data_IF_941581858354
#
_entry.id   IF_941581858354
#
_cell.length_a   1.000
_cell.length_b   1.000
_cell.length_c   1.000
_cell.angle_alpha   90.00
_cell.angle_beta   90.00
_cell.angle_gamma   90.00
#
_symmetry.space_group_name_H-M   'P 1'
#
loop_
_entity.id
_entity.type
_entity.pdbx_description
1 polymer ?
#
# COMPACT_ATOMS: atom_id res chain seq x y z
N UNK A 1 -42.92 41.37 -23.04
CA UNK A 1 -41.34 40.96 -22.40
C UNK A 1 -40.92 41.14 -20.99
N UNK A 2 -41.39 40.24 -20.65
CA UNK A 2 -41.35 39.51 -18.77
C UNK A 2 -40.98 37.98 -18.69
N UNK A 3 -41.03 37.55 -20.15
CA UNK A 3 -41.34 35.63 -19.82
C UNK A 3 -40.06 35.47 -19.95
N UNK A 4 -38.80 35.98 -20.85
CA UNK A 4 -37.26 35.32 -21.02
C UNK A 4 -36.40 35.76 -20.05
N UNK A 5 -36.72 36.40 -18.88
CA UNK A 5 -35.73 36.55 -17.76
C UNK A 5 -35.68 35.31 -16.79
N UNK A 6 -36.97 34.74 -16.43
CA UNK A 6 -37.20 33.98 -15.43
C UNK A 6 -36.84 32.47 -16.07
N UNK A 7 -36.80 32.01 -17.23
CA UNK A 7 -36.28 31.12 -17.62
C UNK A 7 -34.46 30.76 -18.03
N UNK A 8 -34.22 32.28 -17.85
CA UNK A 8 -32.31 32.08 -17.78
C UNK A 8 -31.98 31.66 -16.42
N UNK A 9 -32.55 32.37 -15.39
CA UNK A 9 -32.16 32.02 -14.16
C UNK A 9 -32.21 30.75 -13.76
N UNK A 10 -33.75 30.12 -13.89
CA UNK A 10 -33.72 28.91 -13.67
C UNK A 10 -33.14 27.34 -14.49
N UNK A 11 -32.36 28.08 -15.35
CA UNK A 11 -31.74 27.53 -16.54
C UNK A 11 -30.12 27.44 -15.98
N UNK A 12 -29.84 28.47 -15.48
CA UNK A 12 -28.36 28.65 -14.83
C UNK A 12 -28.45 28.26 -13.26
N UNK A 13 -29.55 27.84 -12.72
CA UNK A 13 -29.87 27.19 -11.60
C UNK A 13 -30.00 25.42 -11.21
N UNK A 14 -29.76 24.92 -12.65
CA UNK A 14 -30.00 24.12 -13.19
C UNK A 14 -28.75 23.46 -13.55
N UNK A 15 -27.61 24.58 -14.03
CA UNK A 15 -26.36 24.30 -14.27
C UNK A 15 -25.69 24.05 -13.10
N UNK A 16 -25.76 24.77 -11.91
CA UNK A 16 -24.99 24.99 -11.01
C UNK A 16 -24.81 23.28 -10.19
N UNK A 17 -26.38 23.19 -9.84
CA UNK A 17 -26.04 21.80 -9.18
C UNK A 17 -25.76 20.25 -9.88
N UNK A 18 -24.87 20.22 -10.92
CA UNK A 18 -24.18 19.47 -11.33
C UNK A 18 -22.80 18.88 -11.21
N UNK A 19 -22.25 19.76 -10.34
CA UNK A 19 -20.74 19.89 -9.66
C UNK A 19 -21.45 18.46 -8.92
N UNK A 20 -20.95 17.30 -9.50
CA UNK A 20 -20.74 16.09 -8.39
C UNK A 20 -19.63 16.33 -7.96
N UNK A 21 -19.10 16.75 -6.50
CA UNK A 21 -18.07 16.54 -5.62
C UNK A 21 -17.88 15.33 -5.81
N UNK A 22 -17.26 14.49 -6.52
CA UNK A 22 -16.17 13.30 -6.33
C UNK A 22 -15.70 13.06 -4.80
N UNK A 23 -16.58 12.99 -4.18
CA UNK A 23 -15.69 12.42 -2.79
C UNK A 23 -14.88 11.57 -2.72
N UNK A 24 -13.66 11.90 -2.99
CA UNK A 24 -12.51 10.48 -3.06
C UNK A 24 -12.64 9.84 -1.66
N UNK A 25 -13.07 8.95 -1.38
CA UNK A 25 -12.98 8.22 0.49
C UNK A 25 -11.31 7.77 -0.20
N UNK A 26 -10.47 8.90 1.31
CA UNK A 26 -9.10 9.11 1.29
C UNK A 26 -9.07 8.91 2.70
N UNK A 27 -8.46 7.80 2.56
CA UNK A 27 -7.50 6.82 4.14
C UNK A 27 -6.07 7.02 4.65
N UNK A 28 -5.39 7.74 5.73
CA UNK A 28 -4.21 8.01 6.00
C UNK A 28 -3.88 7.16 7.23
N UNK A 29 -2.81 6.04 6.76
CA UNK A 29 -2.71 5.64 7.94
C UNK A 29 -1.24 6.00 8.24
N UNK A 30 -0.83 6.35 9.26
CA UNK A 30 0.87 7.26 9.84
C UNK A 30 1.51 6.16 10.60
N UNK A 31 2.47 5.49 10.59
CA UNK A 31 3.37 4.60 11.30
C UNK A 31 4.84 5.22 11.63
N UNK A 32 5.23 4.74 12.91
CA UNK A 32 6.33 4.50 13.40
C UNK A 32 7.32 3.69 12.71
N UNK A 33 8.01 3.82 12.30
CA UNK A 33 8.98 2.31 11.82
C UNK A 33 10.76 2.76 12.74
N UNK A 34 10.34 1.33 12.30
CA UNK A 34 11.81 0.67 13.14
C UNK A 34 12.32 -0.40 12.12
N UNK A 35 13.47 0.03 12.54
CA UNK A 35 14.70 -1.18 11.96
C UNK A 35 15.44 -2.11 12.54
N UNK A 36 15.39 -3.42 12.76
CA UNK A 36 16.26 -4.27 13.44
C UNK A 36 17.29 -4.90 12.36
N UNK A 37 18.44 -4.71 12.81
CA UNK A 37 20.07 -5.68 11.90
C UNK A 37 20.86 -4.50 11.76
N UNK A 38 20.59 -3.23 11.97
CA UNK A 38 21.83 -2.38 12.23
C UNK A 38 21.96 -2.00 13.50
N UNK A 39 23.26 -2.40 13.89
CA UNK A 39 23.34 -2.46 15.18
C UNK A 39 23.71 -1.06 15.91
N UNK A 40 23.97 -0.19 15.25
CA UNK A 40 24.03 1.18 15.11
C UNK A 40 22.56 2.09 15.60
N UNK A 41 21.48 1.97 15.37
CA UNK A 41 20.26 2.89 15.86
C UNK A 41 19.32 1.80 16.03
N UNK A 42 18.62 2.04 17.60
CA UNK A 42 17.83 1.22 18.10
C UNK A 42 17.06 2.41 18.20
N UNK A 43 15.26 1.26 18.02
CA UNK A 43 13.64 2.59 18.43
C UNK A 43 13.24 2.92 16.88
N UNK A 44 12.87 4.46 17.32
CA UNK A 44 12.04 4.77 16.78
C UNK A 44 13.31 5.33 15.36
N UNK A 45 12.84 5.21 14.06
CA UNK A 45 14.16 5.55 13.15
C UNK A 45 13.50 6.36 11.94
N UNK A 46 12.04 6.14 11.78
CA UNK A 46 11.33 7.12 10.72
C UNK A 46 10.33 6.92 10.87
N UNK A 47 9.35 7.56 9.86
CA UNK A 47 7.86 7.44 9.47
C UNK A 47 7.62 6.64 8.49
N UNK A 48 6.58 5.97 8.32
CA UNK A 48 5.80 5.63 6.86
C UNK A 48 4.45 6.61 7.18
N UNK A 49 4.46 6.95 5.98
CA UNK A 49 2.34 7.62 5.73
C UNK A 49 1.88 6.61 4.21
N UNK A 50 1.08 6.03 4.95
CA UNK A 50 0.55 4.87 3.47
C UNK A 50 -0.98 6.14 3.44
N UNK A 51 -1.35 6.43 2.25
CA UNK A 51 -2.33 7.17 1.79
C UNK A 51 -3.44 6.38 1.09
N UNK A 52 -4.19 5.78 1.41
CA UNK A 52 -5.41 5.39 0.02
C UNK A 52 -6.34 5.79 0.12
N UNK A 53 -6.82 6.29 -1.72
CA UNK A 53 -7.75 6.95 -2.32
C UNK A 53 -8.29 5.68 -3.22
N UNK A 54 -9.90 5.58 -3.18
CA UNK A 54 -10.31 4.96 -4.18
C UNK A 54 -11.52 6.10 -5.28
N UNK A 55 -10.46 5.98 -6.42
CA UNK A 55 -11.32 7.07 -7.21
C UNK A 55 -12.68 6.92 -8.33
N UNK A 56 -13.59 7.43 -8.68
CA UNK A 56 -15.39 7.43 -9.01
C UNK A 56 -15.18 6.17 -9.99
N UNK A 57 -13.93 5.47 -10.77
CA UNK A 57 -14.02 4.55 -11.65
C UNK A 57 -13.32 2.85 -10.80
N UNK A 58 -13.55 3.03 -9.39
CA UNK A 58 -13.72 2.14 -8.94
C UNK A 58 -11.89 1.74 -8.79
N UNK A 59 -10.99 2.12 -9.52
CA UNK A 59 -9.43 1.98 -9.51
C UNK A 59 -8.56 2.89 -7.68
N UNK A 60 -7.87 1.99 -7.31
CA UNK A 60 -7.43 2.92 -5.87
C UNK A 60 -5.80 2.84 -6.68
N UNK A 61 -5.28 4.35 -6.27
CA UNK A 61 -4.39 5.12 -5.81
C UNK A 61 -3.76 4.86 -4.25
N UNK A 62 -2.72 4.09 -4.02
CA UNK A 62 -1.84 4.28 -2.79
C UNK A 62 -0.42 5.23 -3.20
N UNK A 63 -0.31 6.34 -2.09
CA UNK A 63 0.89 6.90 -1.78
C UNK A 63 1.81 6.64 -0.74
N UNK A 64 3.13 6.09 -1.10
CA UNK A 64 3.92 5.72 0.23
C UNK A 64 4.80 6.16 0.52
N UNK A 65 4.82 6.83 1.59
CA UNK A 65 6.03 8.07 1.96
C UNK A 65 6.97 7.01 3.09
N UNK A 66 7.76 6.41 2.89
CA UNK A 66 9.02 6.22 4.22
C UNK A 66 10.19 7.04 4.04
N UNK A 67 10.40 8.10 5.25
CA UNK A 67 11.48 8.64 5.54
C UNK A 67 11.84 8.69 7.18
N UNK A 68 13.71 8.54 7.54
CA UNK A 68 14.09 8.94 8.39
C UNK A 68 13.93 10.20 8.80
N UNK A 69 13.74 10.07 10.63
CA UNK A 69 13.60 10.81 11.02
C UNK A 69 14.40 11.58 12.30
N UNK A 70 14.39 12.59 13.12
CA UNK A 70 15.51 12.89 14.01
C UNK A 70 17.03 12.06 14.00
N UNK A 71 18.10 12.05 14.58
CA UNK A 71 19.26 11.26 14.36
C UNK A 71 19.30 10.52 13.38
N UNK A 72 18.34 9.48 13.04
CA UNK A 72 18.29 8.98 12.15
C UNK A 72 18.55 9.74 11.11
N UNK A 73 17.37 10.32 11.03
CA UNK A 73 17.87 11.61 9.47
C UNK A 73 19.44 12.50 9.10
N UNK A 74 20.11 12.69 10.37
CA UNK A 74 20.95 12.91 9.96
C UNK A 74 22.50 12.17 9.56
N UNK A 75 22.03 10.63 10.25
CA UNK A 75 23.53 9.94 10.07
C UNK A 75 22.91 9.31 8.44
N UNK A 76 21.42 9.11 8.51
CA UNK A 76 21.18 7.74 6.90
C UNK A 76 19.75 8.96 6.52
N UNK A 77 19.98 9.96 6.25
CA UNK A 77 19.08 10.62 5.22
C UNK A 77 18.44 9.79 4.10
N UNK A 78 16.99 9.26 4.54
CA UNK A 78 16.39 8.21 3.48
C UNK A 78 15.24 8.65 3.37
N UNK A 79 14.67 8.82 2.24
CA UNK A 79 13.11 9.03 2.03
C UNK A 79 12.68 7.62 0.43
N UNK A 80 11.96 7.04 0.81
CA UNK A 80 11.19 6.08 -0.33
C UNK A 80 9.77 7.02 -0.38
N UNK A 81 9.69 7.26 -1.65
CA UNK A 81 8.38 7.58 -2.16
C UNK A 81 7.88 6.60 -3.25
N UNK A 82 6.87 5.66 -3.33
CA UNK A 82 6.29 5.34 -3.81
C UNK A 82 4.76 5.78 -4.35
N UNK A 83 4.11 5.55 -5.57
CA UNK A 83 2.60 5.62 -5.97
C UNK A 83 2.44 4.55 -6.76
N UNK A 84 1.26 4.17 -6.30
CA UNK A 84 0.59 2.82 -6.91
C UNK A 84 -0.58 3.04 -7.36
N UNK A 85 -0.78 2.52 -8.78
CA UNK A 85 -2.39 2.49 -9.37
C UNK A 85 -2.38 1.31 -9.15
N UNK A 86 -3.99 0.73 -9.06
CA UNK A 86 -4.24 -0.81 -9.34
C UNK A 86 -6.04 -0.37 -10.06
N UNK A 87 -6.25 -1.85 -9.94
CA UNK A 87 -7.66 -1.78 -10.80
C UNK A 87 -8.35 -1.99 -9.51
N UNK A 88 -9.91 -2.08 -9.67
CA UNK A 88 -10.88 -2.49 -8.57
C UNK A 88 -10.62 -4.08 -7.79
N UNK A 89 -9.87 -4.99 -8.44
CA UNK A 89 -9.22 -6.22 -7.94
C UNK A 89 -8.25 -5.78 -7.19
N UNK A 90 -7.56 -4.77 -6.94
CA UNK A 90 -6.19 -4.67 -6.86
C UNK A 90 -5.08 -4.91 -7.58
N UNK A 91 -5.18 -5.38 -8.95
CA UNK A 91 -4.52 -5.70 -9.92
C UNK A 91 -3.33 -4.62 -9.95
N UNK A 92 -2.26 -4.37 -10.48
CA UNK A 92 -1.39 -3.54 -10.60
C UNK A 92 -1.94 -2.85 -11.67
N UNK A 93 -1.59 -2.08 -12.12
CA UNK A 93 -1.24 -1.09 -13.22
C UNK A 93 -0.38 0.13 -13.20
N UNK A 94 0.04 0.65 -12.31
CA UNK A 94 1.51 1.10 -12.58
C UNK A 94 2.21 1.30 -10.97
N UNK A 95 3.46 1.56 -11.15
CA UNK A 95 4.33 1.35 -10.04
C UNK A 95 5.28 2.56 -10.03
N UNK A 96 5.28 3.26 -9.44
CA UNK A 96 6.34 4.67 -9.41
C UNK A 96 6.97 4.75 -8.10
N UNK A 97 8.81 5.00 -7.93
CA UNK A 97 9.29 4.26 -7.01
C UNK A 97 10.21 5.35 -7.02
N UNK A 98 11.13 6.41 -6.06
CA UNK A 98 11.62 7.29 -6.28
C UNK A 98 12.60 7.07 -4.77
N UNK A 99 13.90 6.95 -4.79
CA UNK A 99 14.27 6.48 -3.71
C UNK A 99 15.66 7.74 -3.42
N UNK A 100 15.65 8.61 -2.41
CA UNK A 100 16.69 9.39 -2.18
C UNK A 100 17.66 8.75 -0.80
N UNK A 101 18.93 9.40 -0.68
CA UNK A 101 19.70 10.36 -1.92
C UNK A 101 19.81 9.45 -2.67
N UNK A 102 19.74 7.73 -3.21
CA UNK A 102 20.32 7.41 -4.25
C UNK A 102 20.17 7.46 -5.45
N UNK A 103 19.01 8.71 -5.82
CA UNK A 103 18.47 9.01 -7.21
C UNK A 103 17.92 7.87 -7.88
N UNK A 104 17.53 6.67 -7.15
CA UNK A 104 16.86 5.98 -7.83
C UNK A 104 15.68 5.39 -8.50
N UNK A 105 15.02 5.99 -9.62
CA UNK A 105 13.69 5.73 -10.02
C UNK A 105 13.67 4.43 -10.49
N UNK A 106 12.07 4.01 -10.63
CA UNK A 106 11.76 2.88 -11.06
C UNK A 106 10.39 3.13 -11.36
N UNK A 107 10.14 2.88 -12.68
CA UNK A 107 8.78 3.52 -13.59
C UNK A 107 8.02 2.05 -13.99
N UNK A 108 6.74 1.80 -13.55
CA UNK A 108 6.63 0.34 -14.11
C UNK A 108 4.71 0.37 -14.78
N UNK A 109 4.91 0.39 -15.76
CA UNK A 109 3.72 0.12 -16.52
C UNK A 109 2.75 -1.73 -16.61
N UNK A 110 1.63 -1.80 -15.95
CA UNK A 110 1.02 -2.83 -16.69
C UNK A 110 0.22 -3.33 -17.42
N UNK A 111 0.60 -3.69 -18.37
CA UNK A 111 -0.78 -3.75 -20.01
C UNK A 111 -1.45 -5.22 -19.42
N UNK A 112 -2.61 -5.06 -19.01
CA UNK A 112 -3.26 -6.36 -18.36
C UNK A 112 -3.59 -7.20 -19.36
N UNK A 113 -4.20 -6.87 -20.70
CA UNK A 113 -5.07 -7.18 -21.56
C UNK A 113 -4.17 -7.47 -22.04
N UNK A 114 -2.82 -7.01 -22.65
CA UNK A 114 -1.44 -7.77 -23.61
C UNK A 114 -0.43 -8.65 -22.84
N UNK A 115 -0.82 -8.45 -21.32
CA UNK A 115 0.31 -9.01 -20.31
C UNK A 115 1.77 -8.81 -20.24
N UNK A 116 1.51 -7.30 -20.63
CA UNK A 116 3.19 -6.83 -20.86
C UNK A 116 3.02 -5.66 -19.84
N UNK A 117 4.46 -6.09 -19.32
CA UNK A 117 5.04 -5.43 -17.69
C UNK A 117 6.34 -4.28 -18.78
N UNK A 118 5.89 -3.34 -18.42
CA UNK A 118 6.90 -2.44 -18.95
C UNK A 118 7.71 -1.75 -18.15
N UNK A 119 9.20 -1.59 -17.43
CA UNK A 119 9.59 -1.50 -16.78
C UNK A 119 10.80 -0.67 -16.95
N UNK A 120 10.82 0.80 -17.55
CA UNK A 120 12.22 1.50 -17.63
C UNK A 120 12.14 1.26 -18.87
N UNK A 121 11.65 1.39 -19.86
CA UNK A 121 11.43 1.36 -21.41
C UNK A 121 11.55 -0.32 -21.47
N UNK A 122 11.87 -1.01 -20.54
CA UNK A 122 12.20 -2.96 -20.64
C UNK A 122 10.60 -3.38 -20.84
N UNK A 123 10.35 -4.13 -21.78
CA UNK A 123 9.44 -4.72 -21.73
C UNK A 123 9.38 -6.24 -21.40
N UNK A 124 8.80 -7.03 -20.33
CA UNK A 124 8.59 -8.34 -19.96
C UNK A 124 7.15 -8.81 -20.15
N UNK A 125 6.71 -9.74 -21.13
CA UNK A 125 5.80 -10.44 -20.74
C UNK A 125 5.60 -11.79 -19.41
N UNK A 126 4.04 -11.35 -19.22
CA UNK A 126 3.62 -12.40 -17.98
C UNK A 126 2.62 -13.24 -18.32
N UNK A 127 2.02 -14.19 -17.30
CA UNK A 127 0.96 -15.53 -17.98
C UNK A 127 0.13 -15.18 -16.70
N UNK A 128 0.32 -14.35 -15.52
CA UNK A 128 -1.05 -14.23 -14.56
C UNK A 128 -1.86 -13.42 -15.03
N UNK A 129 -3.13 -14.07 -14.17
CA UNK A 129 -4.13 -12.72 -14.67
C UNK A 129 -4.33 -11.89 -13.71
N UNK A 130 -3.54 -11.86 -12.65
CA UNK A 130 -3.10 -10.78 -11.61
C UNK A 130 -1.83 -10.70 -11.19
N UNK A 131 -1.29 -9.13 -11.26
CA UNK A 131 0.14 -9.21 -10.45
C UNK A 131 -0.36 -7.98 -9.85
N UNK A 132 0.09 -8.36 -8.37
CA UNK A 132 0.47 -7.45 -7.18
C UNK A 132 1.25 -6.53 -6.99
N UNK A 133 1.04 -5.42 -5.75
CA UNK A 133 2.08 -5.16 -5.27
C UNK A 133 2.42 -5.65 -3.66
N UNK A 134 3.49 -5.85 -3.16
CA UNK A 134 2.83 -5.64 -1.77
C UNK A 134 2.17 -5.14 -1.11
N UNK A 135 2.42 -3.46 -1.38
CA UNK A 135 1.08 -2.62 -0.61
C UNK A 135 -0.20 -2.84 -0.95
N UNK A 136 -0.59 -3.33 -2.63
CA UNK A 136 -1.93 -3.44 -2.89
C UNK A 136 -2.67 -4.92 -2.16
N UNK A 137 -1.27 -5.57 -1.86
CA UNK A 137 -2.09 -6.66 -0.88
C UNK A 137 -2.38 -6.65 0.72
N UNK A 138 -1.93 -5.17 1.25
CA UNK A 138 -2.08 -5.15 2.22
C UNK A 138 -3.65 -4.39 2.48
N UNK A 139 -4.05 -3.52 1.32
CA UNK A 139 -5.96 -2.73 0.88
C UNK A 139 -6.45 -4.29 0.94
N UNK A 140 -6.11 -4.78 -0.30
CA UNK A 140 -6.83 -6.66 -0.99
C UNK A 140 -7.59 -7.13 0.53
N UNK A 141 -6.36 -7.85 1.46
CA UNK A 141 -6.75 -8.33 2.54
C UNK A 141 -7.42 -7.88 3.93
N UNK A 142 -7.80 -6.43 3.72
CA UNK A 142 -8.78 -5.79 4.37
C UNK A 142 -10.19 -5.85 4.35
N UNK A 143 -10.30 -6.03 2.73
CA UNK A 143 -11.51 -6.69 2.08
C UNK A 143 -11.78 -8.16 2.05
N UNK A 144 -10.87 -9.01 3.13
CA UNK A 144 -11.53 -9.98 2.61
C UNK A 144 -11.74 -10.90 3.88
N UNK A 145 -12.26 -11.75 4.22
CA UNK A 145 -12.72 -12.60 5.45
C UNK A 145 -11.00 -12.85 6.06
N UNK A 146 -10.87 -13.01 6.77
CA UNK A 146 -9.69 -13.82 7.23
C UNK A 146 -9.94 -14.52 8.55
N UNK A 147 -10.20 -16.05 8.03
CA UNK A 147 -10.32 -16.92 8.93
C UNK A 147 -9.01 -17.64 9.25
N UNK A 148 -8.74 -18.15 10.05
CA UNK A 148 -7.70 -19.10 11.22
C UNK A 148 -7.59 -20.18 9.61
N UNK A 149 -6.31 -20.48 9.37
CA UNK A 149 -5.89 -21.19 8.50
C UNK A 149 -5.61 -20.63 7.06
N UNK A 150 -7.05 -20.09 6.68
CA UNK A 150 -7.14 -19.49 5.24
C UNK A 150 -5.66 -19.10 4.75
N UNK A 151 -5.61 -19.69 3.43
CA UNK A 151 -4.53 -19.21 2.60
C UNK A 151 -4.62 -18.24 1.31
N UNK A 152 -3.57 -17.38 1.25
CA UNK A 152 -4.29 -16.45 -0.11
C UNK A 152 -2.94 -16.07 -0.96
N UNK A 153 -3.25 -16.57 -1.90
CA UNK A 153 -2.08 -16.72 -3.16
C UNK A 153 -2.19 -15.55 -4.19
N UNK A 154 -1.20 -14.96 -4.45
CA UNK A 154 -0.42 -13.80 -5.06
C UNK A 154 0.44 -13.95 -5.82
N UNK A 155 0.26 -13.30 -7.34
CA UNK A 155 1.81 -13.20 -8.33
C UNK A 155 1.92 -11.41 -7.68
N UNK A 156 3.25 -11.41 -7.01
CA UNK A 156 4.03 -10.34 -6.97
C UNK A 156 5.14 -9.91 -7.70
N UNK A 157 4.82 -8.55 -7.94
CA UNK A 157 5.80 -7.75 -8.94
C UNK A 157 6.68 -7.28 -7.90
N UNK A 158 8.21 -8.19 -8.00
CA UNK A 158 9.57 -8.05 -7.12
C UNK A 158 10.51 -7.25 -7.84
N UNK A 159 11.62 -6.59 -7.23
CA UNK A 159 12.21 -5.72 -8.09
C UNK A 159 12.64 -6.06 -9.13
N UNK A 160 12.55 -7.11 -10.13
CA UNK A 160 13.00 -7.43 -11.80
C UNK A 160 12.14 -8.90 -12.27
N UNK A 161 11.76 -9.55 -11.20
CA UNK A 161 10.91 -10.77 -11.40
C UNK A 161 9.48 -10.56 -10.74
N UNK A 162 8.46 -11.69 -11.52
CA UNK A 162 6.97 -11.94 -10.86
C UNK A 162 7.59 -13.21 -10.08
N UNK A 163 7.22 -13.08 -8.22
CA UNK A 163 7.41 -14.27 -7.38
C UNK A 163 5.66 -14.47 -7.53
N UNK A 164 5.58 -15.73 -6.73
CA UNK A 164 4.29 -16.25 -6.06
C UNK A 164 4.62 -16.16 -5.22
N UNK A 165 3.53 -15.47 -3.95
CA UNK A 165 3.26 -15.40 -2.38
C UNK A 165 2.29 -16.26 -1.85
N UNK A 166 2.43 -16.56 -0.91
CA UNK A 166 1.00 -17.61 0.11
C UNK A 166 1.38 -17.00 0.72
N UNK A 167 0.56 -16.54 1.59
CA UNK A 167 0.02 -15.60 3.28
C UNK A 167 -0.68 -16.53 3.52
N UNK A 168 -0.65 -16.53 4.89
CA UNK A 168 -1.54 -17.75 5.70
C UNK A 168 -1.79 -16.97 6.77
N UNK A 169 -3.04 -16.93 7.41
CA UNK A 169 -4.06 -16.74 8.71
C UNK A 169 -3.30 -17.62 9.89
N UNK A 170 -2.94 -17.14 10.34
CA UNK A 170 -2.53 -17.55 11.96
C UNK A 170 -3.22 -17.17 12.85
N UNK A 171 -3.63 -17.83 13.95
CA UNK A 171 -4.02 -17.32 15.18
C UNK A 171 -4.12 -16.00 15.66
N UNK A 172 -5.27 -15.67 16.68
CA UNK A 172 -5.20 -14.24 16.98
C UNK A 172 -4.45 -14.16 18.06
N UNK A 173 -3.46 -12.64 18.43
CA UNK A 173 -2.62 -12.21 18.75
C UNK A 173 -2.69 -11.25 19.91
N UNK A 174 -2.56 -10.53 21.07
CA UNK A 174 -2.73 -9.59 21.49
C UNK A 174 -1.30 -8.79 21.11
N UNK A 175 -1.69 -7.75 20.67
CA UNK A 175 -0.63 -6.41 20.58
C UNK A 175 -0.98 -4.90 20.52
N UNK A 176 0.22 -4.69 20.66
CA UNK A 176 0.28 -2.92 21.44
C UNK A 176 1.31 -2.32 20.27
N UNK A 177 0.75 -1.23 19.65
CA UNK A 177 1.22 -0.13 19.07
C UNK A 177 0.54 1.07 19.66
N UNK A 178 1.64 2.48 18.83
CA UNK A 178 1.12 3.72 18.98
C UNK A 178 -0.24 3.92 18.96
N UNK A 179 -1.08 3.51 18.16
CA UNK A 179 -2.55 3.79 18.24
C UNK A 179 -2.93 3.11 18.90
N UNK A 180 -2.42 1.72 19.95
CA UNK A 180 -3.31 1.04 21.14
C UNK A 180 -3.12 0.12 21.15
N UNK A 181 -3.95 -0.51 21.89
CA UNK A 181 -4.12 -2.49 21.98
C UNK A 181 -4.85 -3.11 21.58
N UNK A 182 -4.56 -4.09 20.80
CA UNK A 182 -6.03 -4.98 20.07
C UNK A 182 -5.20 -6.46 20.12
N UNK A 183 -6.87 -6.82 19.76
CA UNK A 183 -6.73 -8.38 19.20
C UNK A 183 -6.31 -7.91 17.76
N UNK A 184 -5.52 -9.02 17.26
CA UNK A 184 -5.12 -9.24 15.50
C UNK A 184 -5.23 -10.44 15.49
N UNK A 185 -5.22 -10.47 14.08
CA UNK A 185 -4.77 -11.84 13.48
C UNK A 185 -3.54 -11.47 12.26
N UNK A 186 -2.90 -12.60 12.64
CA UNK A 186 -1.33 -12.55 11.71
C UNK A 186 -1.35 -12.80 10.36
N UNK A 187 -1.31 -12.22 9.61
CA UNK A 187 -0.38 -13.57 8.29
C UNK A 187 0.76 -13.17 7.77
N UNK A 188 1.16 -14.49 7.45
CA UNK A 188 2.36 -14.64 7.52
C UNK A 188 2.89 -15.61 6.15
N UNK A 189 4.10 -15.57 5.35
CA UNK A 189 4.20 -16.29 4.39
C UNK A 189 4.41 -17.84 4.79
N UNK A 190 4.15 -18.90 3.97
CA UNK A 190 4.71 -20.01 4.79
C UNK A 190 5.35 -21.09 3.26
N UNK A 191 5.80 -20.01 2.63
CA UNK A 191 6.72 -21.22 1.76
C UNK A 191 8.04 -20.88 1.39
N UNK A 192 8.68 -21.82 1.85
CA UNK A 192 10.39 -21.90 1.85
C UNK A 192 10.55 -21.10 0.34
N UNK A 193 10.66 -21.26 -0.59
CA UNK A 193 11.08 -20.65 -1.89
C UNK A 193 11.00 -18.91 -2.11
N UNK A 194 10.25 -19.01 -1.27
CA UNK A 194 10.19 -17.40 -0.84
C UNK A 194 10.75 -16.62 0.09
N UNK A 195 12.19 -17.32 0.83
CA UNK A 195 13.31 -16.52 0.82
C UNK A 195 13.53 -15.55 -0.05
N UNK A 196 12.72 -14.91 -0.27
CA UNK A 196 12.84 -13.39 -1.16
C UNK A 196 14.92 -12.91 -0.91
N UNK A 197 15.90 -13.69 -1.34
CA UNK A 197 17.00 -13.14 -1.52
C UNK A 197 16.65 -11.63 -1.72
N UNK A 198 17.18 -11.19 -1.06
CA UNK A 198 16.94 -9.88 -1.09
C UNK A 198 15.61 -8.78 -0.97
N UNK A 199 14.94 -8.85 -1.04
CA UNK A 199 12.95 -8.62 -1.13
C UNK A 199 12.10 -9.07 0.11
N UNK A 200 12.07 -8.75 1.19
CA UNK A 200 11.06 -8.67 2.02
C UNK A 200 10.03 -9.73 2.46
N UNK A 201 10.26 -11.02 3.56
CA UNK A 201 9.08 -11.45 3.45
C UNK A 201 8.04 -10.69 4.23
N UNK A 202 7.07 -10.10 3.41
CA UNK A 202 6.18 -9.49 4.01
C UNK A 202 5.04 -10.16 5.54
N UNK A 203 4.71 -9.34 6.75
CA UNK A 203 3.83 -10.20 7.60
C UNK A 203 3.38 -8.97 7.65
N UNK A 204 2.03 -9.04 8.19
CA UNK A 204 1.34 -8.20 8.27
C UNK A 204 0.10 -8.72 9.94
N UNK A 205 0.00 -7.70 10.46
CA UNK A 205 -0.94 -7.66 11.90
C UNK A 205 -2.32 -6.92 11.28
N UNK A 206 -3.76 -7.52 11.36
CA UNK A 206 -4.68 -6.54 11.16
C UNK A 206 -5.43 -6.63 12.36
N UNK A 207 -6.10 -5.55 12.96
CA UNK A 207 -7.49 -5.51 13.84
C UNK A 207 -8.21 -6.39 13.35
N UNK A 208 -8.53 -7.45 14.70
CA UNK A 208 -9.68 -8.66 14.77
C UNK A 208 -11.22 -8.19 14.72
N UNK A 209 -11.52 -6.93 13.77
CA UNK A 209 -12.77 -6.42 14.10
C UNK A 209 -12.95 -6.25 12.56
N UNK A 210 -14.33 -5.44 12.42
CA UNK A 210 -14.08 -5.12 10.70
C UNK A 210 -13.91 -4.01 10.07
N UNK A 211 -12.87 -3.34 10.47
CA UNK A 211 -12.29 -1.99 9.95
C UNK A 211 -11.18 -2.74 9.16
N UNK A 212 -10.72 -3.97 9.80
CA UNK A 212 -9.37 -4.39 9.87
C UNK A 212 -8.01 -3.69 9.45
N UNK A 213 -7.97 -2.92 10.22
CA UNK A 213 -6.54 -1.57 10.48
C UNK A 213 -5.31 -2.71 10.30
N UNK A 214 -4.38 -2.21 9.16
CA UNK A 214 -3.16 -2.90 9.77
C UNK A 214 -2.47 -2.05 10.47
N UNK A 215 -2.55 -2.66 11.56
CA UNK A 215 -1.50 -2.30 13.04
C UNK A 215 -0.04 -2.33 12.95
N UNK A 216 0.11 -3.47 12.13
CA UNK A 216 2.03 -3.86 12.26
C UNK A 216 2.20 -4.55 11.05
N UNK A 217 3.00 -3.76 10.13
CA UNK A 217 3.33 -4.49 8.86
C UNK A 217 5.25 -4.92 9.36
N UNK A 218 5.64 -5.81 9.06
CA UNK A 218 7.08 -6.19 9.03
C UNK A 218 7.04 -6.70 7.66
N UNK A 219 8.57 -5.66 7.33
CA UNK A 219 9.10 -6.05 5.84
C UNK A 219 10.67 -6.39 6.06
N UNK A 220 11.17 -7.70 5.75
CA UNK A 220 11.93 -7.87 6.11
C UNK A 220 13.07 -7.62 4.17
N UNK A 221 14.28 -6.79 4.63
CA UNK A 221 15.10 -6.72 2.94
C UNK A 221 16.31 -6.71 3.50
N UNK A 222 17.38 -6.59 2.85
CA UNK A 222 18.94 -6.73 3.16
C UNK A 222 19.30 -6.01 3.76
N UNK A 223 19.10 -4.90 3.60
CA UNK A 223 19.59 -3.80 4.67
C UNK A 223 19.26 -3.93 6.40
N UNK A 224 18.08 -4.78 6.25
CA UNK A 224 17.72 -5.23 7.71
C UNK A 224 15.88 -5.75 7.66
N UNK A 225 15.48 -5.52 9.00
CA UNK A 225 14.17 -5.53 9.20
C UNK A 225 13.38 -4.70 9.16
N UNK A 226 12.44 -3.93 8.23
CA UNK A 226 11.74 -2.90 9.16
C UNK A 226 10.40 -2.96 9.33
N UNK A 227 10.09 -2.30 10.76
CA UNK A 227 8.72 -2.60 11.34
C UNK A 227 8.33 -1.46 11.57
N UNK A 228 6.86 -1.13 10.42
CA UNK A 228 6.10 -0.51 10.57
C UNK A 228 4.83 -0.60 11.95
N UNK A 229 4.58 -0.23 12.75
CA UNK A 229 3.90 0.44 13.90
C UNK A 229 2.69 1.25 13.79
N UNK A 230 1.45 0.82 13.65
CA UNK A 230 0.35 1.99 13.27
C UNK A 230 0.55 3.12 14.89
N UNK A 231 0.65 4.67 14.61
CA UNK A 231 0.78 5.74 15.07
C UNK A 231 -0.85 6.42 14.92
N UNK A 232 -1.52 6.62 13.61
CA UNK A 232 -3.10 6.97 13.80
C UNK A 232 -3.21 7.04 12.55
N UNK A 233 -4.81 6.85 12.22
CA UNK A 233 -5.58 6.94 11.22
C UNK A 233 -6.78 7.91 11.12
N UNK A 234 -6.38 8.54 9.69
CA UNK A 234 -7.26 9.65 9.30
C UNK A 234 -8.13 9.55 8.28
N UNK A 235 -9.35 9.46 8.27
CA UNK A 235 -10.03 9.61 7.08
C UNK A 235 -10.72 11.07 6.99
N UNK A 236 -10.55 11.04 5.43
CA UNK A 236 -11.02 12.34 4.94
C UNK A 236 -12.20 12.28 4.17
#
# INVERSE_FOLDING_TARGET
MKLSIITYKTLLFLFIFNLSFSISNETKFIYDVEIKGISVIAGNVGKCLLIFQEDSLKTYNMNIKIQTTNLAKLLYPYTDEIMIKTDSTFSLLSFNQTIKPSKKNVKVEVDTINKKIIRNNKIQNFYSDSLYSPFSIIHLLRKQNLNINDEFRFNILSSKKIKKLILKVFQSEMISVPYGKFDSIRLRPISKDYKMKNNGQIEVWYSNDNKKLPLKIKLNSNIGTFIMKLKQVKND
#
